data_IF_157024373525
#
_entry.id   IF_157024373525
#
_cell.length_a   1.000
_cell.length_b   1.000
_cell.length_c   1.000
_cell.angle_alpha   90.00
_cell.angle_beta   90.00
_cell.angle_gamma   90.00
#
_symmetry.space_group_name_H-M   'P 1'
#
loop_
_entity.id
_entity.type
_entity.pdbx_description
1 polymer ?
#
# COMPACT_ATOMS: atom_id res chain seq x y z
N UNK A 1 -18.58 -7.88 -21.71
CA UNK A 1 -19.28 -7.81 -20.52
C UNK A 1 -18.92 -6.66 -19.92
N UNK A 2 -20.27 -5.82 -19.60
CA UNK A 2 -19.68 -4.68 -19.37
C UNK A 2 -19.59 -4.87 -18.16
N UNK A 3 -17.81 -3.93 -17.32
CA UNK A 3 -17.97 -4.11 -16.04
C UNK A 3 -19.22 -2.92 -15.76
N UNK A 4 -20.44 -2.74 -14.82
CA UNK A 4 -20.78 -1.52 -14.72
C UNK A 4 -20.00 -0.29 -13.73
N UNK A 5 -20.47 0.75 -13.27
CA UNK A 5 -20.06 1.92 -13.05
C UNK A 5 -19.37 1.70 -11.45
N UNK A 6 -18.28 1.20 -10.94
CA UNK A 6 -17.99 1.06 -9.25
C UNK A 6 -17.32 -0.71 -9.20
N UNK A 7 -17.43 -1.58 -10.71
CA UNK A 7 -16.51 -2.57 -10.13
C UNK A 7 -15.36 -2.39 -11.30
N UNK A 8 -14.06 -3.10 -10.24
CA UNK A 8 -12.97 -3.05 -11.60
C UNK A 8 -11.82 -4.11 -11.06
N UNK A 9 -11.36 -4.67 -12.24
CA UNK A 9 -9.72 -5.61 -11.62
C UNK A 9 -8.47 -5.14 -11.68
N UNK A 10 -7.90 -5.40 -11.22
CA UNK A 10 -6.43 -4.53 -10.86
C UNK A 10 -5.45 -5.67 -11.07
N UNK A 11 -5.67 -6.89 -12.08
CA UNK A 11 -4.54 -8.21 -12.48
C UNK A 11 -3.66 -7.08 -13.84
N UNK A 12 -3.88 -6.16 -13.83
CA UNK A 12 -2.88 -5.38 -14.74
C UNK A 12 -1.80 -4.18 -13.59
N UNK A 13 -2.38 -4.38 -12.41
CA UNK A 13 -1.15 -3.46 -11.51
C UNK A 13 -0.05 -3.88 -11.56
N UNK A 14 1.48 -3.32 -10.63
CA UNK A 14 2.33 -3.81 -10.08
C UNK A 14 1.93 -4.56 -8.49
N UNK A 15 2.17 -5.53 -8.57
CA UNK A 15 2.53 -6.10 -7.19
C UNK A 15 3.59 -5.85 -6.19
N UNK A 16 4.05 -5.09 -5.71
CA UNK A 16 5.28 -5.16 -4.84
C UNK A 16 5.23 -6.58 -3.83
N UNK A 17 6.18 -7.52 -4.77
CA UNK A 17 6.67 -8.88 -3.53
C UNK A 17 8.13 -8.62 -2.86
N UNK A 18 8.46 -7.91 -2.22
CA UNK A 18 9.79 -8.10 -1.65
C UNK A 18 9.62 -9.65 -1.14
N UNK A 19 10.99 -9.89 -1.46
CA UNK A 19 11.97 -11.23 -1.11
C UNK A 19 12.32 -11.60 0.04
N UNK A 20 12.39 -12.59 0.50
CA UNK A 20 12.61 -12.96 1.89
C UNK A 20 13.66 -12.07 2.79
N UNK A 21 13.02 -11.26 3.49
CA UNK A 21 14.23 -10.45 4.56
C UNK A 21 14.31 -8.92 3.45
N UNK A 22 13.81 -9.25 2.65
CA UNK A 22 13.99 -7.71 1.56
C UNK A 22 13.05 -6.52 2.29
N UNK A 23 13.62 -5.99 2.31
CA UNK A 23 13.03 -4.37 2.83
C UNK A 23 12.82 -3.33 1.56
N UNK A 24 11.56 -3.12 1.22
CA UNK A 24 11.39 -2.47 0.40
C UNK A 24 11.32 -1.04 0.19
N UNK A 25 12.02 0.22 0.24
CA UNK A 25 11.35 1.41 0.59
C UNK A 25 10.11 1.99 -0.55
N UNK A 26 9.28 2.75 0.59
CA UNK A 26 8.18 2.51 -0.37
C UNK A 26 7.59 4.34 -0.19
N UNK A 27 6.98 4.72 -0.84
CA UNK A 27 5.88 6.15 -1.33
C UNK A 27 4.87 5.83 -1.37
N UNK A 28 3.75 6.51 -0.13
CA UNK A 28 2.49 6.45 -0.40
C UNK A 28 1.52 7.22 -1.14
N UNK A 29 0.98 7.21 -1.88
CA UNK A 29 0.27 7.68 -3.28
C UNK A 29 -1.39 8.09 -2.48
N UNK A 30 -2.04 6.97 -2.61
CA UNK A 30 -2.89 6.62 -1.62
C UNK A 30 -3.84 5.31 -1.04
N UNK A 31 -4.44 5.56 -0.89
CA UNK A 31 -5.47 4.47 0.15
C UNK A 31 -7.12 4.67 -0.22
N UNK A 32 -7.50 3.31 -0.33
CA UNK A 32 -8.92 3.45 -0.36
C UNK A 32 -9.77 1.90 0.51
N UNK A 33 -10.77 2.02 0.71
CA UNK A 33 -11.27 0.88 1.66
C UNK A 33 -12.39 0.53 0.32
N UNK A 34 -12.13 -0.87 0.25
CA UNK A 34 -13.45 -1.57 -0.63
C UNK A 34 -13.67 -3.04 -0.36
N UNK A 35 -14.65 -3.48 -1.18
CA UNK A 35 -14.78 -5.00 -0.98
C UNK A 35 -14.17 -5.49 -2.43
N UNK A 36 -13.37 -6.88 -2.35
CA UNK A 36 -12.92 -7.81 -2.78
C UNK A 36 -13.70 -9.16 -2.73
N UNK A 37 -13.83 -9.77 -3.91
CA UNK A 37 -14.29 -10.61 -4.30
C UNK A 37 -13.57 -11.67 -5.43
N UNK A 38 -13.57 -13.01 -4.84
CA UNK A 38 -12.82 -13.71 -6.33
C UNK A 38 -13.84 -14.25 -6.85
N UNK A 39 -13.76 -14.19 -8.54
CA UNK A 39 -14.68 -14.46 -9.34
C UNK A 39 -14.10 -16.07 -10.09
N UNK A 40 -14.50 -17.13 -9.65
CA UNK A 40 -13.77 -18.14 -10.58
C UNK A 40 -14.24 -18.60 -12.00
N UNK A 41 -15.20 -17.87 -12.19
CA UNK A 41 -15.32 -17.61 -13.88
C UNK A 41 -14.21 -16.81 -14.53
N UNK A 42 -13.91 -15.25 -14.23
CA UNK A 42 -12.79 -14.56 -14.42
C UNK A 42 -11.70 -15.00 -13.64
N UNK A 43 -11.39 -15.93 -13.27
CA UNK A 43 -9.84 -16.56 -12.23
C UNK A 43 -9.33 -15.33 -11.99
N UNK A 44 -10.04 -14.25 -11.18
CA UNK A 44 -9.44 -12.83 -11.14
C UNK A 44 -10.26 -12.62 -9.53
N UNK A 45 -10.00 -10.81 -8.83
CA UNK A 45 -10.57 -10.64 -7.76
C UNK A 45 -11.06 -9.44 -8.17
N UNK A 46 -12.28 -8.82 -7.87
CA UNK A 46 -12.76 -8.06 -8.37
C UNK A 46 -12.92 -6.82 -7.08
N UNK A 47 -13.13 -5.74 -7.49
CA UNK A 47 -13.05 -5.24 -6.53
C UNK A 47 -14.09 -4.16 -6.82
N UNK A 48 -15.09 -3.71 -5.78
CA UNK A 48 -16.17 -2.76 -5.47
C UNK A 48 -16.05 -1.59 -4.52
N UNK A 49 -16.75 -0.49 -4.69
CA UNK A 49 -16.75 0.65 -3.77
C UNK A 49 -17.89 0.33 -3.11
N UNK A 50 -18.74 -0.32 -2.92
CA UNK A 50 -19.53 -0.48 -1.79
C UNK A 50 -19.66 -2.09 -1.64
N UNK A 51 -20.88 -2.49 -0.96
CA UNK A 51 -20.56 -4.33 -0.57
C UNK A 51 -21.54 -4.52 -1.58
N UNK A 52 -21.12 -5.54 -2.54
CA UNK A 52 -21.87 -6.09 -3.72
C UNK A 52 -23.19 -6.38 -2.66
N UNK A 53 -24.08 -6.25 -4.48
CA UNK A 53 -25.89 -6.50 -3.84
C UNK A 53 -25.54 -8.20 -4.11
N UNK A 54 -27.04 -8.98 -3.57
CA UNK A 54 -26.58 -10.48 -3.76
C UNK A 54 -26.81 -11.06 -4.88
N UNK A 55 -27.45 -10.01 -6.17
CA UNK A 55 -27.24 -10.17 -7.75
C UNK A 55 -25.66 -10.65 -7.96
N UNK A 56 -25.14 -9.12 -7.47
CA UNK A 56 -23.59 -9.46 -7.63
C UNK A 56 -22.65 -10.08 -7.01
N UNK A 57 -23.16 -11.06 -6.16
CA UNK A 57 -22.42 -11.92 -4.83
C UNK A 57 -22.28 -13.35 -5.58
N UNK A 58 -23.33 -13.59 -6.79
CA UNK A 58 -23.84 -14.45 -7.36
C UNK A 58 -22.55 -15.45 -7.80
N UNK A 59 -22.08 -16.47 -7.26
CA UNK A 59 -21.05 -16.90 -7.87
C UNK A 59 -19.81 -16.09 -7.45
N UNK A 60 -19.49 -15.28 -6.84
CA UNK A 60 -18.32 -14.85 -6.21
C UNK A 60 -18.24 -15.74 -5.00
N UNK A 61 -16.56 -15.65 -4.33
CA UNK A 61 -16.02 -16.00 -3.58
C UNK A 61 -15.79 -15.21 -2.44
N UNK A 62 -15.59 -15.08 -1.33
CA UNK A 62 -14.59 -14.71 -0.38
C UNK A 62 -14.72 -13.31 -0.57
N UNK A 63 -16.21 -13.07 -0.24
CA UNK A 63 -16.09 -10.98 -0.47
C UNK A 63 -15.78 -10.99 0.79
N UNK A 64 -14.71 -9.88 1.37
CA UNK A 64 -13.99 -9.38 2.21
C UNK A 64 -13.66 -7.44 1.97
N UNK A 65 -13.94 -7.03 3.21
CA UNK A 65 -13.36 -5.89 2.71
C UNK A 65 -12.06 -5.78 2.98
N UNK A 66 -11.20 -4.56 2.68
CA UNK A 66 -9.80 -4.75 2.08
C UNK A 66 -9.13 -3.32 2.15
N UNK A 67 -8.15 -2.91 2.60
CA UNK A 67 -7.65 -1.44 1.88
C UNK A 67 -6.74 -1.76 0.76
N UNK A 68 -6.96 -0.69 -0.62
CA UNK A 68 -5.80 -0.95 -1.68
C UNK A 68 -5.07 0.22 -1.18
N UNK A 69 -3.83 0.01 -0.68
CA UNK A 69 -2.54 0.92 -0.73
C UNK A 69 -1.62 1.30 -2.30
N UNK A 70 -1.76 2.50 -2.54
CA UNK A 70 -1.41 2.93 -3.72
C UNK A 70 -0.14 3.17 -3.55
N UNK A 71 0.98 2.61 -4.05
CA UNK A 71 2.13 2.84 -3.64
C UNK A 71 3.32 3.21 -4.30
N UNK A 72 4.43 4.10 -4.36
CA UNK A 72 5.72 3.98 -5.43
C UNK A 72 6.66 3.46 -5.19
N UNK A 73 7.67 2.63 -5.29
CA UNK A 73 8.41 1.18 -4.96
C UNK A 73 9.67 1.98 -5.86
N UNK A 74 10.20 2.42 -4.79
CA UNK A 74 12.02 2.79 -5.37
C UNK A 74 12.70 2.05 -5.55
N UNK A 75 12.46 0.80 -5.55
CA UNK A 75 13.39 0.17 -5.78
C UNK A 75 12.94 -0.48 -7.54
N UNK A 76 12.41 -1.07 -7.96
CA UNK A 76 10.90 -0.90 -8.67
C UNK A 76 11.29 0.05 -10.08
N UNK A 77 10.90 1.19 -9.46
CA UNK A 77 10.76 2.61 -9.79
C UNK A 77 9.04 2.61 -10.91
N UNK A 78 8.36 2.07 -10.17
CA UNK A 78 7.23 1.71 -10.04
C UNK A 78 5.86 2.09 -9.21
N UNK A 79 4.57 3.04 -9.58
CA UNK A 79 3.64 2.55 -8.92
C UNK A 79 3.30 0.91 -9.19
N UNK A 80 2.29 0.38 -7.71
CA UNK A 80 2.28 -0.55 -7.35
C UNK A 80 0.83 -0.38 -6.15
N UNK A 81 0.28 -1.76 -6.14
CA UNK A 81 -0.81 -1.77 -5.35
C UNK A 81 -0.27 -3.24 -4.11
N UNK A 82 -0.95 -2.78 -2.60
CA UNK A 82 -0.64 -3.68 -1.93
C UNK A 82 -2.16 -3.47 -1.21
N UNK A 83 -2.67 -4.65 -1.40
CA UNK A 83 -3.93 -5.43 -0.44
C UNK A 83 -3.64 -5.38 1.28
N UNK A 84 -4.34 -4.68 1.58
CA UNK A 84 -4.21 -4.95 3.07
C UNK A 84 -5.38 -5.23 3.91
N UNK A 85 -5.53 -6.19 4.36
CA UNK A 85 -6.65 -6.57 5.31
C UNK A 85 -6.50 -5.22 6.75
N UNK A 86 -7.84 -5.53 7.71
CA UNK A 86 -7.90 -4.41 8.72
C UNK A 86 -6.86 -4.13 9.75
N UNK A 87 -6.38 -5.39 10.14
CA UNK A 87 -5.22 -5.27 10.85
C UNK A 87 -4.01 -4.40 10.12
N UNK A 88 -3.66 -5.38 8.92
CA UNK A 88 -2.51 -4.54 8.40
C UNK A 88 -2.90 -3.27 7.90
N UNK A 89 -3.86 -2.91 7.77
CA UNK A 89 -4.20 -1.32 8.08
C UNK A 89 -3.97 -0.26 9.16
N UNK A 90 -4.45 -0.93 10.20
CA UNK A 90 -4.11 -0.60 11.38
C UNK A 90 -2.65 -0.34 11.58
N UNK A 91 -1.85 -1.43 11.79
CA UNK A 91 -0.47 -1.54 11.63
C UNK A 91 0.45 -0.54 10.26
N UNK A 92 -0.46 -0.47 9.51
CA UNK A 92 0.41 0.89 8.08
C UNK A 92 0.13 2.20 8.64
N UNK A 93 -1.04 2.22 9.55
CA UNK A 93 -1.65 3.94 9.75
C UNK A 93 -0.66 4.23 11.20
N UNK A 94 -0.53 3.19 12.17
CA UNK A 94 0.47 3.71 13.31
C UNK A 94 1.93 4.23 12.36
N UNK A 95 2.69 3.67 11.45
CA UNK A 95 4.12 4.03 11.02
C UNK A 95 3.49 5.13 9.84
N UNK A 96 2.57 4.97 9.27
CA UNK A 96 2.35 6.30 8.24
C UNK A 96 2.04 7.73 8.98
N UNK A 97 1.45 7.30 10.47
CA UNK A 97 1.07 8.66 11.44
C UNK A 97 2.68 9.19 12.24
N UNK A 98 3.22 8.10 12.46
CA UNK A 98 5.06 8.20 12.99
C UNK A 98 5.79 9.31 11.86
N UNK A 99 5.32 8.58 10.50
CA UNK A 99 6.23 9.07 9.55
C UNK A 99 5.92 10.88 9.44
N UNK A 100 4.22 10.85 9.32
CA UNK A 100 4.17 12.49 9.12
C UNK A 100 4.51 13.59 10.31
N UNK A 101 5.08 12.85 11.24
CA UNK A 101 5.62 13.10 12.53
C UNK A 101 7.19 13.38 12.58
N UNK A 102 7.98 12.33 12.04
CA UNK A 102 9.08 11.98 12.07
C UNK A 102 9.87 12.01 10.76
N UNK A 103 10.86 12.98 10.15
CA UNK A 103 11.52 12.47 9.13
C UNK A 103 12.07 11.31 8.89
N UNK A 104 11.52 10.27 7.41
CA UNK A 104 12.54 9.28 7.60
C UNK A 104 11.92 8.49 6.46
N UNK A 105 11.99 7.44 5.67
CA UNK A 105 11.54 6.80 5.17
C UNK A 105 10.68 5.25 5.76
N UNK A 106 8.87 5.13 4.49
CA UNK A 106 8.57 3.79 4.88
C UNK A 106 9.23 2.14 4.32
N UNK A 107 9.56 1.39 4.92
CA UNK A 107 10.13 0.35 4.40
C UNK A 107 8.95 -0.62 4.43
N UNK A 108 8.98 -0.93 3.17
CA UNK A 108 7.94 -2.20 2.78
C UNK A 108 8.51 -3.92 2.74
N UNK A 109 7.72 -4.79 3.58
CA UNK A 109 8.07 -5.87 3.93
C UNK A 109 7.48 -7.28 3.81
N UNK A 110 7.40 -7.97 3.18
CA UNK A 110 6.19 -9.06 3.92
C UNK A 110 7.26 -10.26 4.29
N UNK A 111 6.93 -10.32 5.56
CA UNK A 111 7.42 -11.88 6.23
C UNK A 111 6.96 -12.79 6.27
N UNK A 112 7.13 -14.13 6.63
CA UNK A 112 6.56 -15.58 6.28
C UNK A 112 6.41 -15.52 7.82
N UNK A 113 5.08 -15.84 8.42
CA UNK A 113 4.37 -16.11 9.88
C UNK A 113 3.49 -17.46 9.34
N UNK A 114 4.49 -18.32 9.99
CA UNK A 114 3.34 -20.03 9.79
C UNK A 114 3.54 -20.29 8.32
N UNK A 115 2.37 -20.68 7.82
CA UNK A 115 1.69 -20.42 6.30
C UNK A 115 1.35 -19.44 5.45
N UNK A 116 1.30 -18.21 6.24
CA UNK A 116 0.91 -17.10 5.33
C UNK A 116 1.94 -15.77 5.16
N UNK A 117 2.13 -15.00 4.13
CA UNK A 117 3.15 -14.11 4.31
C UNK A 117 2.39 -12.82 5.01
N UNK A 118 2.71 -12.08 5.55
CA UNK A 118 1.92 -10.58 6.51
C UNK A 118 2.34 -9.57 5.53
N UNK A 119 1.90 -8.45 5.52
CA UNK A 119 1.99 -7.12 5.15
C UNK A 119 2.88 -6.31 6.27
N UNK A 120 4.10 -5.99 6.03
CA UNK A 120 4.68 -5.18 7.59
C UNK A 120 4.95 -3.94 6.72
N UNK A 121 5.13 -3.23 7.50
CA UNK A 121 5.39 -1.47 7.30
C UNK A 121 6.25 -1.02 8.41
N UNK A 122 7.60 -0.59 8.43
CA UNK A 122 8.62 0.08 9.41
C UNK A 122 9.20 1.14 9.10
N UNK A 123 9.03 2.53 9.94
CA UNK A 123 9.64 3.14 9.56
C UNK A 123 11.27 3.31 10.11
N UNK A 124 11.98 3.33 8.88
CA UNK A 124 13.02 4.40 9.03
C UNK A 124 13.61 5.80 9.20
N UNK A 125 13.74 5.42 10.73
CA UNK A 125 14.10 7.67 10.85
C UNK A 125 15.15 7.75 10.45
N UNK A 126 15.34 9.15 9.72
CA UNK A 126 16.69 9.07 9.24
C UNK A 126 17.29 10.46 10.35
N UNK A 127 18.29 9.87 10.57
CA UNK A 127 19.26 10.65 11.63
C UNK A 127 20.59 11.93 10.76
N UNK A 128 19.01 12.98 10.49
CA UNK A 128 19.27 14.23 10.30
C UNK A 128 20.20 15.14 11.45
N UNK A 129 21.29 15.10 11.48
CA UNK A 129 21.62 16.03 12.07
C UNK A 129 21.01 17.54 11.67
N UNK A 130 20.24 18.02 12.44
CA UNK A 130 19.70 19.68 11.72
C UNK A 130 21.28 19.97 11.88
N UNK A 131 21.67 20.59 10.66
CA UNK A 131 23.01 21.55 10.63
C UNK A 131 22.44 23.16 10.32
N UNK A 132 22.56 23.59 11.93
CA UNK A 132 22.36 24.94 12.01
C UNK A 132 22.62 25.87 11.17
N UNK A 133 22.08 26.16 9.94
CA UNK A 133 22.46 27.14 8.90
C UNK A 133 22.84 28.55 9.35
N UNK A 134 23.70 29.23 9.74
CA UNK A 134 23.86 30.29 10.56
C UNK A 134 23.15 30.63 8.95
N UNK A 135 22.00 31.78 9.35
CA UNK A 135 21.61 32.92 8.42
C UNK A 135 22.31 33.66 8.16
N UNK A 136 23.06 33.50 7.39
CA UNK A 136 24.67 34.75 6.69
C UNK A 136 23.70 35.19 5.37
N UNK A 137 23.55 36.43 4.72
CA UNK A 137 23.12 36.94 3.49
C UNK A 137 23.85 36.06 2.40
N UNK A 138 23.75 35.47 1.42
CA UNK A 138 24.47 35.06 0.51
C UNK A 138 25.52 36.09 -0.25
N UNK A 139 25.46 37.01 -0.41
CA UNK A 139 25.91 38.62 -0.91
C UNK A 139 27.35 38.07 0.25
N UNK A 140 27.40 37.89 1.24
CA UNK A 140 29.09 37.64 1.76
C UNK A 140 29.95 36.97 1.39
N UNK A 141 29.68 36.04 0.33
CA UNK A 141 30.73 34.94 -0.09
C UNK A 141 30.77 35.17 -1.76
N UNK A 142 30.38 36.48 -2.33
CA UNK A 142 30.52 36.32 -3.63
C UNK A 142 31.76 37.43 -4.14
#
# INVERSE_FOLDING_TARGET
MRLEEGTFSQDKYYHPRPGPGEKVPIQILNFRRVFAAWSPKLKSTLFFEKAPEESEQEGLKRVREVVLLQVYDWLSGREGIIELTNAEFEQFMEVYEAFLQKLGEIQYSRPKKGRKTENLFELRESSFIIREVKKGLFSDKL
#
